data_IF_734607773418
#
_entry.id   IF_734607773418
#
_cell.length_a   1.000
_cell.length_b   1.000
_cell.length_c   1.000
_cell.angle_alpha   90.00
_cell.angle_beta   90.00
_cell.angle_gamma   90.00
#
_symmetry.space_group_name_H-M   'P 1'
#
loop_
_entity.id
_entity.type
_entity.pdbx_description
1 polymer ?
#
# COMPACT_ATOMS: atom_id res chain seq x y z
N UNK A 1 -25.48 -13.53 -12.14
CA UNK A 1 -24.53 -14.15 -11.15
C UNK A 1 -23.45 -14.61 -12.04
N UNK A 2 -22.39 -13.81 -11.35
CA UNK A 2 -20.77 -14.69 -11.73
C UNK A 2 -20.69 -16.42 -11.18
N UNK A 3 -20.49 -17.33 -11.74
CA UNK A 3 -20.42 -18.43 -11.43
C UNK A 3 -19.12 -18.26 -10.55
N UNK A 4 -19.00 -18.16 -9.39
CA UNK A 4 -17.99 -18.30 -8.37
C UNK A 4 -17.28 -19.77 -8.93
N UNK A 5 -16.16 -19.77 -9.53
CA UNK A 5 -15.50 -20.69 -9.94
C UNK A 5 -14.71 -21.05 -8.77
N UNK A 6 -14.96 -22.36 -8.39
CA UNK A 6 -14.00 -23.22 -7.81
C UNK A 6 -12.38 -23.98 -7.90
N UNK A 7 -11.86 -23.33 -6.95
CA UNK A 7 -10.15 -24.07 -7.72
C UNK A 7 -10.13 -25.08 -6.70
N UNK A 8 -9.57 -26.35 -7.02
CA UNK A 8 -9.34 -27.67 -6.40
C UNK A 8 -7.94 -27.56 -7.00
N UNK A 9 -6.79 -27.90 -5.62
CA UNK A 9 -5.73 -28.04 -5.70
C UNK A 9 -5.26 -29.13 -5.09
N UNK A 10 -4.06 -30.07 -5.26
CA UNK A 10 -3.58 -31.00 -5.40
C UNK A 10 -2.58 -31.06 -3.56
N UNK A 11 -2.22 -29.96 -3.64
CA UNK A 11 -1.84 -29.20 -2.20
C UNK A 11 -2.03 -27.92 -1.78
N UNK A 12 -2.09 -27.65 -0.28
CA UNK A 12 -2.86 -26.10 0.03
C UNK A 12 -2.15 -25.10 -1.08
N UNK A 13 -2.26 -24.44 -1.09
CA UNK A 13 -1.96 -23.04 -1.52
C UNK A 13 -2.30 -21.97 -0.27
N UNK A 14 -1.38 -21.18 -0.18
CA UNK A 14 -1.25 -19.70 0.51
C UNK A 14 -1.86 -18.91 -0.17
N UNK A 15 -2.93 -18.01 0.23
CA UNK A 15 -3.13 -16.34 -0.83
C UNK A 15 -2.24 -15.91 -0.54
N UNK A 16 -2.47 -14.88 -2.25
CA UNK A 16 -1.53 -14.07 -2.27
C UNK A 16 -2.47 -12.50 -1.88
N UNK A 17 -1.76 -11.30 -1.33
CA UNK A 17 -1.72 -9.79 -1.45
C UNK A 17 -0.84 -8.75 -1.52
N UNK A 18 -1.30 -7.91 -2.09
CA UNK A 18 -0.16 -6.71 -2.22
C UNK A 18 -0.65 -5.43 -1.36
N UNK A 19 0.46 -4.87 -0.91
CA UNK A 19 0.42 -3.52 -0.34
C UNK A 19 1.23 -2.38 -0.25
N UNK A 20 0.71 -1.33 -0.28
CA UNK A 20 1.27 -0.23 -1.02
C UNK A 20 1.42 0.70 0.18
N UNK A 21 2.88 0.72 0.34
CA UNK A 21 3.52 2.17 1.37
C UNK A 21 3.04 3.27 0.46
N UNK A 22 2.36 4.54 0.11
CA UNK A 22 2.07 5.45 -0.67
C UNK A 22 2.92 6.53 0.51
N UNK A 23 4.17 6.73 0.06
CA UNK A 23 4.46 8.29 0.62
C UNK A 23 4.54 9.77 0.07
N UNK A 24 3.72 10.31 0.58
CA UNK A 24 3.44 11.71 0.11
C UNK A 24 4.46 12.97 0.41
N UNK A 25 5.05 13.48 0.09
CA UNK A 25 5.93 14.72 0.75
C UNK A 25 5.34 15.68 -0.46
N UNK A 26 4.88 16.71 1.14
CA UNK A 26 4.80 18.24 0.81
C UNK A 26 5.26 19.48 0.44
N UNK A 27 6.81 18.81 0.81
CA UNK A 27 7.76 20.10 0.43
C UNK A 27 8.35 19.95 2.34
N UNK A 28 7.15 19.58 3.09
CA UNK A 28 7.81 20.06 4.67
C UNK A 28 7.78 18.55 5.39
N UNK A 29 6.74 17.56 5.16
CA UNK A 29 6.11 16.88 6.09
C UNK A 29 5.84 15.17 5.37
N UNK A 30 6.15 14.56 6.00
CA UNK A 30 6.52 13.28 4.99
C UNK A 30 5.24 12.44 5.72
N UNK A 31 4.05 12.19 5.23
CA UNK A 31 2.25 11.46 4.73
C UNK A 31 2.94 10.38 4.57
N UNK A 32 1.80 9.57 4.95
CA UNK A 32 1.54 7.95 4.67
C UNK A 32 -0.22 7.93 4.60
N UNK A 33 -0.59 7.16 3.11
CA UNK A 33 -1.66 6.94 2.90
C UNK A 33 -2.06 5.89 3.07
N UNK A 34 -2.74 5.80 3.87
CA UNK A 34 -3.96 5.23 4.66
C UNK A 34 -5.45 4.60 4.11
N UNK A 35 -6.33 4.15 4.15
CA UNK A 35 -7.26 3.49 4.52
C UNK A 35 -8.19 3.04 5.41
N UNK A 36 -9.53 3.63 5.85
CA UNK A 36 -10.31 3.17 6.40
C UNK A 36 -10.69 1.52 6.31
N UNK A 37 -10.50 0.46 6.63
CA UNK A 37 -11.27 -1.02 6.72
C UNK A 37 -12.74 -1.12 6.73
N UNK A 38 -13.55 -0.91 5.97
CA UNK A 38 -14.88 -1.26 5.84
C UNK A 38 -15.20 -2.37 6.11
N UNK A 39 -14.50 -3.79 6.51
CA UNK A 39 -15.02 -4.74 6.47
C UNK A 39 -14.43 -5.58 7.29
N UNK A 40 -14.59 -6.90 8.35
CA UNK A 40 -13.50 -7.67 8.76
C UNK A 40 -12.68 -8.25 8.42
N UNK A 41 -11.63 -8.74 9.04
CA UNK A 41 -11.33 -8.14 10.49
C UNK A 41 -10.50 -6.87 10.24
N UNK A 42 -10.70 -6.36 11.35
CA UNK A 42 -10.37 -5.47 11.77
C UNK A 42 -11.11 -4.08 11.31
N UNK A 43 -12.36 -4.05 10.61
CA UNK A 43 -13.42 -3.15 10.09
C UNK A 43 -13.02 -2.01 11.38
N UNK A 44 -12.91 -0.64 10.52
CA UNK A 44 -12.71 0.29 11.45
C UNK A 44 -11.15 0.71 11.91
N UNK A 45 -10.65 0.32 11.32
CA UNK A 45 -9.04 0.21 12.14
C UNK A 45 -8.52 0.76 10.56
N UNK A 46 -7.41 1.13 10.16
CA UNK A 46 -6.70 1.76 9.24
C UNK A 46 -5.87 0.98 8.78
N UNK A 47 -5.06 0.65 7.24
CA UNK A 47 -4.40 0.00 7.01
C UNK A 47 -3.84 0.38 5.29
N UNK A 48 -2.51 0.07 5.22
CA UNK A 48 -1.79 0.07 3.67
C UNK A 48 -3.29 -0.26 2.74
N UNK A 49 -3.13 0.56 1.57
CA UNK A 49 -4.07 0.35 0.11
C UNK A 49 -3.62 -0.96 -0.29
N UNK A 50 -4.12 -2.04 -0.69
CA UNK A 50 -4.10 -3.71 -0.99
C UNK A 50 -5.37 -4.48 -1.25
N UNK A 51 -4.53 -5.70 -1.28
CA UNK A 51 -5.69 -6.79 -1.08
C UNK A 51 -5.18 -7.97 -2.10
N UNK A 52 -6.16 -8.67 -2.58
CA UNK A 52 -5.88 -10.27 -2.52
C UNK A 52 -5.38 -10.06 -4.55
N UNK A 53 -4.80 -11.07 -5.06
CA UNK A 53 -4.05 -11.38 -5.95
C UNK A 53 -5.45 -11.92 -6.66
N UNK A 54 -5.93 -11.44 -8.04
CA UNK A 54 -6.27 -11.88 -8.69
C UNK A 54 -5.96 -13.05 -9.65
N UNK A 55 -6.34 -14.28 -10.46
CA UNK A 55 -6.15 -15.28 -10.89
C UNK A 55 -5.09 -14.92 -12.82
N UNK A 56 -5.60 -13.43 -12.97
CA UNK A 56 -5.20 -12.98 -14.54
C UNK A 56 -4.79 -11.48 -14.13
N UNK A 57 -4.09 -11.30 -13.05
CA UNK A 57 -3.35 -10.13 -13.13
C UNK A 57 -1.73 -10.93 -12.71
N UNK A 58 -0.68 -9.88 -12.73
CA UNK A 58 0.06 -9.87 -12.00
C UNK A 58 -0.03 -9.02 -10.85
N UNK A 59 1.13 -9.09 -9.85
CA UNK A 59 1.53 -8.83 -8.62
C UNK A 59 1.51 -7.06 -8.76
N UNK A 60 1.94 -6.30 -9.85
CA UNK A 60 2.15 -5.29 -9.86
C UNK A 60 0.86 -4.48 -10.44
N UNK A 61 0.14 -5.40 -11.22
CA UNK A 61 -1.17 -4.66 -12.16
C UNK A 61 -2.55 -5.12 -10.42
N UNK A 62 -2.27 -6.18 -9.46
CA UNK A 62 -2.89 -6.02 -8.09
C UNK A 62 -2.52 -4.73 -7.64
N UNK A 63 -1.38 -4.95 -7.23
CA UNK A 63 -1.08 -3.78 -6.69
C UNK A 63 -1.52 -1.79 -6.78
N UNK A 64 -1.87 -2.05 -8.58
CA UNK A 64 -2.01 -0.77 -9.06
C UNK A 64 -3.78 -0.90 -9.40
N UNK A 65 -4.19 -1.92 -9.07
CA UNK A 65 -5.59 -1.64 -9.21
C UNK A 65 -6.01 -1.57 -7.63
N UNK A 66 -5.44 -2.24 -6.92
CA UNK A 66 -6.57 -2.07 -5.40
C UNK A 66 -5.98 -0.73 -4.91
N UNK A 67 -5.05 -0.17 -5.40
CA UNK A 67 -4.55 1.68 -4.92
C UNK A 67 -5.35 2.18 -6.00
N UNK A 68 -5.79 2.22 -6.92
CA UNK A 68 -6.85 3.08 -7.21
C UNK A 68 -7.77 2.44 -6.94
N UNK A 69 -8.59 1.77 -6.65
CA UNK A 69 -9.75 1.26 -6.12
C UNK A 69 -10.29 1.44 -4.81
N UNK A 70 -8.94 1.86 -4.27
CA UNK A 70 -9.48 2.35 -2.26
C UNK A 70 -9.17 3.62 -2.46
N UNK A 71 -8.08 4.21 -3.45
CA UNK A 71 -7.94 5.70 -2.85
C UNK A 71 -7.89 6.72 -4.15
N UNK A 72 -7.94 6.05 -5.21
CA UNK A 72 -8.29 6.93 -6.66
C UNK A 72 -6.86 7.33 -6.91
N UNK A 73 -5.83 6.88 -6.44
CA UNK A 73 -4.56 6.92 -6.64
C UNK A 73 -3.86 6.18 -8.15
N UNK A 74 -3.64 7.18 -9.26
CA UNK A 74 -3.20 5.89 -10.28
C UNK A 74 -2.06 6.91 -10.75
N UNK A 75 -1.33 5.68 -12.05
CA UNK A 75 -0.21 6.36 -12.51
C UNK A 75 1.14 6.79 -11.76
N UNK A 76 1.04 6.06 -10.56
CA UNK A 76 2.55 6.16 -9.28
C UNK A 76 3.44 4.57 -10.06
N UNK A 77 4.56 5.16 -9.99
CA UNK A 77 5.72 3.88 -10.08
C UNK A 77 5.43 3.35 -8.79
N UNK A 78 5.46 2.02 -8.73
CA UNK A 78 5.21 1.26 -7.34
C UNK A 78 6.68 0.83 -7.86
N UNK A 79 7.41 0.36 -6.82
CA UNK A 79 8.42 -0.37 -6.82
C UNK A 79 8.61 -1.42 -5.40
N UNK A 80 8.39 -2.68 -5.78
CA UNK A 80 8.76 -3.75 -4.88
C UNK A 80 9.79 -3.80 -4.04
N UNK A 81 9.62 -4.17 -2.75
CA UNK A 81 10.58 -3.88 -1.91
C UNK A 81 10.87 -5.51 -0.51
N UNK A 82 9.75 -5.81 -0.41
CA UNK A 82 9.99 -7.06 0.05
C UNK A 82 8.65 -8.03 0.23
N UNK A 83 8.57 -9.19 0.64
CA UNK A 83 7.35 -9.99 0.80
C UNK A 83 7.47 -10.46 2.55
N UNK A 84 6.13 -10.43 2.22
CA UNK A 84 5.92 -10.61 4.15
C UNK A 84 5.04 -12.13 4.26
N UNK A 85 5.79 -12.85 5.34
CA UNK A 85 5.40 -14.65 4.67
C UNK A 85 5.30 -14.54 6.18
N UNK A 86 5.29 -14.21 7.21
CA UNK A 86 4.73 -14.41 8.57
C UNK A 86 4.06 -15.17 8.95
N UNK A 87 3.51 -16.61 9.46
CA UNK A 87 2.80 -17.73 9.24
C UNK A 87 1.27 -17.03 9.75
N UNK A 88 1.25 -16.19 10.47
CA UNK A 88 0.22 -15.11 11.50
C UNK A 88 0.05 -14.07 11.16
N UNK A 89 0.24 -13.99 10.17
CA UNK A 89 0.30 -12.21 9.91
C UNK A 89 -1.07 -11.76 9.40
N UNK A 90 -2.04 -13.09 8.87
CA UNK A 90 -3.25 -12.69 8.61
C UNK A 90 -4.53 -13.71 9.27
N UNK A 91 -5.30 -13.11 10.40
CA UNK A 91 -5.94 -14.41 11.55
C UNK A 91 -7.33 -15.05 10.40
N UNK A 92 -7.32 -14.61 8.97
CA UNK A 92 -8.26 -15.49 8.26
C UNK A 92 -7.61 -16.94 7.44
N UNK A 93 -6.74 -16.85 6.85
CA UNK A 93 -5.67 -17.93 6.60
C UNK A 93 -4.40 -17.41 6.13
N UNK A 94 -4.16 -18.87 5.64
CA UNK A 94 -1.95 -18.69 5.08
C UNK A 94 -2.22 -17.48 4.32
N UNK A 95 -1.53 -15.97 4.49
CA UNK A 95 -1.36 -15.04 3.66
C UNK A 95 0.08 -15.11 3.20
N UNK A 96 0.60 -14.61 2.47
CA UNK A 96 2.02 -13.59 2.07
C UNK A 96 1.08 -12.26 1.14
N UNK A 97 2.06 -11.33 1.46
CA UNK A 97 1.66 -10.15 0.95
C UNK A 97 3.49 -9.84 0.08
N UNK A 98 2.92 -9.59 -0.84
CA UNK A 98 3.73 -8.62 -1.89
C UNK A 98 4.49 -7.01 -1.53
N UNK A 99 5.22 -6.57 -1.11
CA UNK A 99 4.86 -4.94 -0.72
C UNK A 99 5.38 -4.04 -2.15
N UNK A 100 5.05 -2.95 -1.45
CA UNK A 100 5.27 -2.09 -3.23
C UNK A 100 5.44 -0.85 -1.94
N UNK A 101 6.23 -0.08 -2.41
CA UNK A 101 5.86 1.22 -2.01
C UNK A 101 6.29 2.89 -2.88
N UNK A 102 6.21 3.85 -2.66
CA UNK A 102 6.22 4.75 -4.17
C UNK A 102 6.02 6.13 -3.26
N UNK A 103 7.00 6.94 -3.79
CA UNK A 103 7.02 8.34 -3.00
C UNK A 103 6.38 9.84 -4.03
N UNK A 104 5.39 10.33 -3.74
CA UNK A 104 4.62 10.91 -4.30
C UNK A 104 4.63 12.35 -3.82
N UNK A 105 3.87 13.17 -4.81
CA UNK A 105 3.42 14.49 -4.40
C UNK A 105 2.52 15.13 -3.98
N UNK A 106 1.57 14.76 -2.35
CA UNK A 106 0.16 14.68 -2.02
C UNK A 106 -0.64 15.31 -2.98
N UNK A 107 -0.12 16.59 -3.60
CA UNK A 107 -0.96 17.06 -3.76
C UNK A 107 -1.46 17.10 -5.93
N UNK A 108 -1.06 16.55 -6.40
CA UNK A 108 -0.84 15.92 -7.50
C UNK A 108 -2.06 14.64 -7.61
N UNK A 109 -2.53 14.22 -6.27
CA UNK A 109 -3.57 13.21 -6.37
C UNK A 109 -4.94 13.52 -5.61
N UNK A 110 -6.19 13.12 -6.14
CA UNK A 110 -7.41 13.64 -5.46
C UNK A 110 -7.87 12.21 -5.05
N UNK A 111 -6.98 11.98 -3.35
CA UNK A 111 -7.72 11.03 -2.46
C UNK A 111 -8.94 10.62 -2.16
N UNK A 112 -9.61 9.51 -2.53
CA UNK A 112 -10.94 9.49 -2.46
C UNK A 112 -10.88 7.63 -2.07
N UNK A 113 -11.99 7.39 -0.50
CA UNK A 113 -12.08 6.21 -0.54
C UNK A 113 -12.76 5.64 -1.35
N UNK A 114 -13.23 4.52 -1.89
CA UNK A 114 -13.88 3.82 -2.69
C UNK A 114 -13.61 1.88 -2.49
N UNK A 115 -14.65 1.57 -3.23
CA UNK A 115 -14.31 -0.25 -2.61
C UNK A 115 -14.84 -0.74 -0.94
N UNK A 116 -14.18 -1.71 -0.74
CA UNK A 116 -14.01 -1.52 0.78
C UNK A 116 -13.08 -0.91 1.66
N UNK A 117 -12.83 0.23 0.86
CA UNK A 117 -12.25 1.48 1.72
C UNK A 117 -13.29 2.41 2.30
N UNK A 118 -13.97 2.81 3.67
CA UNK A 118 -14.97 3.56 3.70
C UNK A 118 -14.11 5.09 3.76
N UNK A 119 -13.22 5.12 3.85
CA UNK A 119 -12.20 6.16 3.92
C UNK A 119 -11.36 6.46 3.52
N UNK A 120 -10.15 7.24 2.74
CA UNK A 120 -8.87 7.19 2.14
C UNK A 120 -8.00 8.64 2.74
N UNK A 121 -6.71 8.23 3.37
CA UNK A 121 -6.65 9.59 3.85
C UNK A 121 -4.71 9.83 3.99
N UNK A 122 -4.56 10.94 3.69
CA UNK A 122 -2.69 11.31 4.50
C UNK A 122 -2.93 11.43 5.85
N UNK A 123 -1.84 10.56 6.49
CA UNK A 123 -1.04 10.74 7.80
C UNK A 123 0.23 10.94 7.83
N UNK A 124 0.31 12.24 8.60
CA UNK A 124 2.09 12.10 9.17
C UNK A 124 2.52 11.34 9.77
N UNK A 125 3.83 11.00 9.35
CA UNK A 125 4.20 9.32 9.53
C UNK A 125 4.80 9.29 10.88
N UNK A 126 4.65 9.83 12.06
CA UNK A 126 5.15 9.72 13.21
C UNK A 126 4.01 9.93 14.31
N UNK A 127 2.61 10.08 13.34
CA UNK A 127 1.11 10.34 13.92
C UNK A 127 0.25 9.18 13.69
N UNK A 128 0.80 8.03 13.31
CA UNK A 128 0.34 7.09 12.27
C UNK A 128 -0.68 6.23 13.21
N UNK A 129 -2.22 6.24 13.01
CA UNK A 129 -3.45 5.39 14.41
C UNK A 129 -2.97 4.42 14.16
N UNK A 130 -3.65 3.78 14.96
CA UNK A 130 -3.48 1.92 15.02
C UNK A 130 -3.54 1.59 13.73
N UNK A 131 -2.81 0.43 13.53
CA UNK A 131 -2.98 -0.16 12.28
C UNK A 131 -3.73 -1.52 12.47
N UNK A 132 -4.17 -2.22 11.39
CA UNK A 132 -4.50 -3.43 11.02
C UNK A 132 -3.27 -4.18 10.86
N UNK A 133 -3.17 -5.68 11.02
CA UNK A 133 -2.43 -6.77 10.47
C UNK A 133 -0.59 -6.33 11.17
N UNK A 134 -0.06 -6.73 9.96
CA UNK A 134 1.18 -6.84 10.61
C UNK A 134 1.64 -5.06 9.83
N UNK A 135 0.50 -4.21 9.36
CA UNK A 135 0.91 -2.61 8.75
C UNK A 135 1.99 -1.84 9.16
N UNK A 136 2.28 -2.19 10.39
CA UNK A 136 3.04 -0.99 11.18
C UNK A 136 4.46 -1.95 11.08
N UNK A 137 5.06 -2.93 10.91
CA UNK A 137 6.31 -3.29 10.69
C UNK A 137 6.51 -3.42 9.11
N UNK A 138 5.94 -3.39 7.73
CA UNK A 138 5.50 -3.12 6.54
C UNK A 138 6.14 -1.95 6.61
N UNK A 139 5.47 -0.67 6.93
CA UNK A 139 5.61 0.63 7.01
C UNK A 139 7.22 0.96 7.46
N UNK A 140 7.14 0.30 8.74
CA UNK A 140 8.70 0.34 9.23
C UNK A 140 10.46 0.00 7.96
N UNK A 141 9.65 -1.32 7.63
CA UNK A 141 10.40 -1.38 6.49
C UNK A 141 10.78 -0.98 5.21
N UNK A 142 9.46 -0.26 4.87
CA UNK A 142 9.21 0.92 3.87
C UNK A 142 10.22 1.95 3.97
N UNK A 143 10.78 2.18 5.09
CA UNK A 143 11.21 3.56 5.50
C UNK A 143 12.28 3.64 5.47
N UNK A 144 12.80 2.18 5.66
CA UNK A 144 13.57 2.52 5.51
C UNK A 144 14.49 1.97 4.20
N UNK A 145 13.66 1.33 3.57
CA UNK A 145 14.54 1.13 1.95
C UNK A 145 13.81 3.08 1.07
N UNK A 146 13.16 3.70 1.61
CA UNK A 146 13.44 4.67 1.41
C UNK A 146 14.14 5.81 1.46
N UNK A 147 14.87 5.85 2.76
CA UNK A 147 15.96 5.87 3.56
C UNK A 147 17.15 5.72 2.42
N UNK A 148 17.44 4.54 2.11
CA UNK A 148 18.63 4.06 1.66
C UNK A 148 18.21 4.46 0.09
N UNK A 149 17.21 4.57 -0.77
CA UNK A 149 17.06 5.23 -1.40
C UNK A 149 17.50 6.59 -2.28
N UNK A 150 16.99 7.02 -0.81
CA UNK A 150 17.04 8.77 -0.88
C UNK A 150 18.73 8.88 -0.64
N UNK A 151 19.53 8.33 -0.20
CA UNK A 151 20.97 8.37 -0.05
C UNK A 151 21.73 8.32 -1.53
N UNK A 152 21.34 7.21 -2.20
CA UNK A 152 21.82 6.83 -3.18
C UNK A 152 21.43 7.56 -4.57
N UNK A 153 19.76 7.90 -4.86
CA UNK A 153 19.68 8.48 -6.10
C UNK A 153 18.61 9.93 -5.48
N UNK A 154 18.77 10.78 -6.49
CA UNK A 154 18.40 11.93 -6.39
C UNK A 154 17.28 12.36 -6.57
N UNK A 155 16.08 11.36 -6.36
CA UNK A 155 15.01 11.09 -5.98
C UNK A 155 13.84 12.24 -5.82
N UNK A 156 14.65 12.56 -4.07
CA UNK A 156 13.74 13.58 -4.06
C UNK A 156 13.91 15.13 -4.89
N UNK A 157 14.71 15.23 -5.28
CA UNK A 157 14.71 16.51 -6.42
C UNK A 157 13.27 16.64 -7.16
N UNK A 158 12.91 15.64 -7.91
CA UNK A 158 12.06 15.29 -8.52
C UNK A 158 10.78 15.90 -8.22
N UNK A 159 10.38 15.92 -6.70
CA UNK A 159 9.50 16.60 -6.04
C UNK A 159 9.57 17.90 -5.78
N UNK A 160 10.45 18.37 -5.45
CA UNK A 160 10.97 19.73 -5.56
C UNK A 160 9.91 20.27 -6.25
N UNK A 161 9.01 21.49 -6.81
CA UNK A 161 8.71 22.33 -7.10
C UNK A 161 10.22 23.06 -8.27
N UNK A 162 9.78 23.34 -8.98
CA UNK A 162 11.18 24.00 -9.86
C UNK A 162 11.41 25.31 -9.46
N UNK A 163 11.15 25.60 -8.65
CA UNK A 163 11.57 26.94 -8.11
C UNK A 163 11.92 27.16 -6.63
N UNK A 164 13.19 27.16 -7.07
CA UNK A 164 14.74 26.48 -5.33
C UNK A 164 15.27 27.86 -6.03
N UNK A 165 15.21 28.75 -5.28
CA UNK A 165 15.84 30.41 -5.57
C UNK A 165 16.76 29.86 -4.19
N UNK A 166 18.08 29.74 -4.77
CA UNK A 166 19.71 29.91 -4.33
C UNK A 166 19.35 31.23 -3.58
#
# INVERSE_FOLDING_TARGET
MEKKSSYTYKYPHPSVTTDCVIFGFDGKDLNILLVERGLEPFKGSWALPGGFLKMDETVEECAKRELQEETNVSNVFLEQFHTFSAVDRDPRERVLTVAFYALVKPSDYEVIGGDDASQAEWFEQNELPPLAFDHEEVIKMAKECLKEKLRTKPIAFKLLNDKFSM
#
